data_IF_898301833792
#
_entry.id   IF_898301833792
#
_cell.length_a   1.000
_cell.length_b   1.000
_cell.length_c   1.000
_cell.angle_alpha   90.00
_cell.angle_beta   90.00
_cell.angle_gamma   90.00
#
_symmetry.space_group_name_H-M   'P 1'
#
loop_
_entity.id
_entity.type
_entity.pdbx_description
1 polymer ?
#
# COMPACT_ATOMS: atom_id res chain seq x y z
N UNK A 1 34.84 -41.50 18.39
CA UNK A 1 33.68 -40.53 18.21
C UNK A 1 33.08 -40.03 16.76
N UNK A 2 32.19 -40.71 16.18
CA UNK A 2 31.63 -40.64 14.90
C UNK A 2 31.26 -39.30 14.71
N UNK A 3 31.52 -38.45 14.09
CA UNK A 3 30.81 -36.79 13.84
C UNK A 3 30.12 -37.36 12.71
N UNK A 4 28.65 -38.16 12.70
CA UNK A 4 28.06 -37.69 11.34
C UNK A 4 27.96 -36.58 11.03
N UNK A 5 28.71 -36.09 9.72
CA UNK A 5 28.79 -35.12 9.15
C UNK A 5 26.59 -35.27 8.47
N UNK A 6 25.67 -35.30 8.84
CA UNK A 6 24.34 -34.93 7.93
C UNK A 6 24.76 -33.85 7.44
N UNK A 7 24.90 -34.96 5.67
CA UNK A 7 24.80 -34.56 4.45
C UNK A 7 23.76 -34.05 4.59
N UNK A 8 22.98 -32.13 4.21
CA UNK A 8 21.79 -32.03 4.36
C UNK A 8 20.91 -32.59 2.85
N UNK A 9 20.68 -33.47 2.44
CA UNK A 9 19.97 -33.57 0.77
C UNK A 9 19.52 -32.13 0.93
N UNK A 10 19.99 -31.77 -0.52
CA UNK A 10 19.42 -30.75 -1.49
C UNK A 10 17.85 -30.64 -1.75
N UNK A 11 17.23 -29.75 -1.63
CA UNK A 11 16.16 -30.26 -1.79
C UNK A 11 15.36 -28.64 -2.48
N UNK A 12 14.93 -29.06 -3.35
CA UNK A 12 14.13 -27.87 -4.58
C UNK A 12 12.65 -27.33 -3.92
N UNK A 13 12.64 -26.23 -4.05
CA UNK A 13 11.13 -25.52 -3.74
C UNK A 13 10.46 -24.61 -4.90
N UNK A 14 9.43 -24.70 -5.35
CA UNK A 14 8.62 -23.75 -6.15
C UNK A 14 8.40 -22.55 -5.52
N UNK A 15 8.86 -21.21 -6.10
CA UNK A 15 8.50 -19.92 -5.20
C UNK A 15 7.11 -19.09 -6.28
N UNK A 16 6.19 -18.75 -6.35
CA UNK A 16 5.13 -18.34 -7.30
C UNK A 16 5.27 -16.76 -6.74
N UNK A 17 6.03 -15.77 -7.72
CA UNK A 17 5.90 -14.80 -7.49
C UNK A 17 4.86 -13.72 -8.57
N UNK A 18 4.16 -12.76 -8.25
CA UNK A 18 3.92 -11.74 -9.23
C UNK A 18 4.50 -10.49 -9.88
N UNK A 19 5.86 -11.05 -9.44
CA UNK A 19 7.18 -9.90 -9.99
C UNK A 19 7.39 -10.26 -11.54
N UNK A 20 6.54 -9.81 -12.10
CA UNK A 20 6.24 -10.44 -13.96
C UNK A 20 7.83 -10.08 -14.80
N UNK A 21 8.23 -8.30 -14.43
CA UNK A 21 8.94 -7.62 -15.17
C UNK A 21 10.31 -8.29 -14.80
N UNK A 22 11.12 -8.30 -16.32
CA UNK A 22 12.15 -9.02 -16.23
C UNK A 22 13.40 -8.63 -15.02
N UNK A 23 13.55 -7.27 -14.96
CA UNK A 23 14.56 -6.70 -14.02
C UNK A 23 13.85 -6.88 -12.90
N UNK A 24 12.98 -6.62 -12.47
CA UNK A 24 12.42 -7.61 -10.95
C UNK A 24 12.55 -8.74 -10.96
N UNK A 25 11.83 -9.60 -11.36
CA UNK A 25 12.33 -10.85 -11.53
C UNK A 25 14.03 -11.54 -11.52
N UNK A 26 14.89 -11.16 -12.25
CA UNK A 26 16.13 -11.08 -12.30
C UNK A 26 16.77 -10.96 -11.08
N UNK A 27 16.18 -10.01 -10.25
CA UNK A 27 16.56 -9.58 -8.57
C UNK A 27 16.05 -11.26 -7.85
N UNK A 28 14.97 -11.43 -7.75
CA UNK A 28 14.73 -12.52 -7.55
C UNK A 28 15.16 -13.40 -7.83
N UNK A 29 15.70 -14.13 -8.74
CA UNK A 29 16.68 -14.85 -9.07
C UNK A 29 17.41 -15.13 -8.88
N UNK A 30 18.79 -13.91 -8.82
CA UNK A 30 19.58 -13.66 -7.96
C UNK A 30 19.71 -14.29 -6.10
N UNK A 31 18.17 -13.25 -5.74
CA UNK A 31 17.93 -13.58 -4.15
C UNK A 31 18.47 -15.36 -4.17
N UNK A 32 17.18 -16.03 -4.85
CA UNK A 32 17.09 -17.61 -5.00
C UNK A 32 18.69 -18.37 -4.95
N UNK A 33 19.17 -17.61 -6.07
CA UNK A 33 20.75 -18.05 -6.29
C UNK A 33 21.44 -17.73 -4.92
N UNK A 34 21.90 -16.81 -3.96
CA UNK A 34 22.12 -16.56 -3.23
C UNK A 34 22.00 -17.17 -1.66
N UNK A 35 20.53 -17.77 -1.75
CA UNK A 35 19.96 -18.64 -0.54
C UNK A 35 20.65 -19.88 -1.21
N UNK A 36 20.82 -20.51 -2.22
CA UNK A 36 21.32 -21.69 -2.61
C UNK A 36 22.63 -21.75 -2.35
N UNK A 37 23.70 -21.03 -2.32
CA UNK A 37 24.98 -20.78 -2.26
C UNK A 37 24.83 -21.08 -0.93
N UNK A 38 24.07 -20.26 0.45
CA UNK A 38 24.11 -20.37 1.56
C UNK A 38 23.32 -21.44 2.33
N UNK A 39 22.08 -22.44 1.60
CA UNK A 39 21.66 -23.46 2.30
C UNK A 39 21.89 -24.74 1.60
N UNK A 40 22.36 -24.87 0.09
CA UNK A 40 22.13 -25.75 -1.11
C UNK A 40 20.86 -26.05 -1.33
N UNK A 41 20.09 -25.43 -0.61
CA UNK A 41 18.48 -25.62 -1.14
C UNK A 41 18.31 -24.79 -2.57
N UNK A 42 17.75 -25.15 -3.64
CA UNK A 42 17.39 -24.65 -4.55
C UNK A 42 16.02 -24.26 -4.51
N UNK A 43 15.87 -23.03 -5.14
CA UNK A 43 14.54 -22.19 -5.24
C UNK A 43 13.84 -22.22 -6.50
N UNK A 44 13.20 -22.92 -7.45
CA UNK A 44 12.43 -22.58 -8.47
C UNK A 44 11.59 -21.27 -8.61
N UNK A 45 11.87 -20.05 -9.35
CA UNK A 45 10.79 -18.57 -8.60
C UNK A 45 10.32 -18.67 -10.15
N UNK A 46 8.64 -18.59 -9.70
CA UNK A 46 8.13 -18.43 -11.41
C UNK A 46 6.76 -18.03 -10.78
N UNK A 47 7.16 -16.92 -12.38
CA UNK A 47 6.16 -15.69 -12.82
C UNK A 47 4.34 -16.58 -13.00
N UNK A 48 3.66 -15.49 -11.76
CA UNK A 48 2.87 -15.60 -12.17
C UNK A 48 1.69 -14.30 -12.37
N UNK A 49 0.78 -14.16 -13.31
CA UNK A 49 0.10 -12.75 -13.45
C UNK A 49 -0.48 -12.49 -12.09
N UNK A 50 -0.45 -11.31 -11.64
CA UNK A 50 -1.34 -10.87 -10.06
C UNK A 50 -3.55 -11.22 -10.55
N UNK A 51 -3.49 -11.43 -11.99
CA UNK A 51 -5.34 -11.30 -12.56
C UNK A 51 -5.21 -12.63 -12.59
N UNK A 52 -4.46 -13.62 -12.78
CA UNK A 52 -4.30 -15.34 -12.84
C UNK A 52 -4.48 -15.89 -11.15
N UNK A 53 -3.56 -15.27 -10.93
CA UNK A 53 -2.90 -15.99 -9.67
C UNK A 53 -4.17 -16.69 -8.73
N UNK A 54 -5.04 -15.94 -8.23
CA UNK A 54 -6.24 -16.76 -7.47
C UNK A 54 -6.80 -18.08 -8.13
N UNK A 55 -6.66 -17.93 -9.50
CA UNK A 55 -7.58 -19.03 -10.15
C UNK A 55 -6.55 -19.98 -10.21
N UNK A 56 -5.27 -20.06 -10.51
CA UNK A 56 -3.90 -20.93 -10.75
C UNK A 56 -4.00 -21.57 -9.46
N UNK A 57 -4.03 -20.66 -8.11
CA UNK A 57 -4.17 -21.11 -6.63
C UNK A 57 -4.97 -22.04 -6.30
N UNK A 58 -6.01 -21.98 -6.73
CA UNK A 58 -7.46 -22.68 -6.16
C UNK A 58 -7.43 -23.90 -7.09
N UNK A 59 -6.54 -24.16 -8.79
CA UNK A 59 -6.73 -25.24 -9.28
C UNK A 59 -5.18 -25.84 -8.81
N UNK A 60 -4.30 -25.64 -8.71
CA UNK A 60 -3.03 -26.42 -8.07
C UNK A 60 -3.57 -26.99 -6.35
N UNK A 61 -4.43 -26.13 -5.81
CA UNK A 61 -4.77 -26.79 -4.34
C UNK A 61 -6.01 -27.65 -4.80
N UNK A 62 -6.29 -27.82 -5.85
CA UNK A 62 -7.62 -29.05 -6.07
C UNK A 62 -6.72 -30.05 -6.77
N UNK A 63 -5.57 -29.93 -7.26
CA UNK A 63 -4.63 -30.87 -7.95
C UNK A 63 -3.68 -31.43 -6.89
N UNK A 64 -3.70 -31.02 -5.72
CA UNK A 64 -2.44 -31.15 -5.15
C UNK A 64 -0.83 -31.02 -5.02
N UNK A 65 -0.82 -29.92 -5.58
CA UNK A 65 0.45 -29.34 -6.35
C UNK A 65 0.29 -27.84 -6.68
N UNK A 66 0.08 -27.58 -5.32
CA UNK A 66 0.50 -25.82 -4.63
C UNK A 66 2.36 -25.44 -4.59
N UNK A 67 2.83 -24.52 -5.42
CA UNK A 67 3.89 -24.31 -5.20
C UNK A 67 4.13 -24.10 -3.52
N UNK A 68 5.47 -24.07 -2.96
CA UNK A 68 5.83 -23.81 -1.51
C UNK A 68 5.54 -22.85 -1.08
N UNK A 69 5.97 -21.61 -1.55
CA UNK A 69 6.00 -20.36 -1.65
C UNK A 69 5.18 -19.36 -2.26
N UNK A 70 4.08 -18.97 -1.95
CA UNK A 70 3.38 -17.55 -2.81
C UNK A 70 3.53 -16.38 -2.14
N UNK A 71 4.17 -15.36 -3.25
CA UNK A 71 3.89 -13.98 -3.10
C UNK A 71 3.04 -13.32 -3.54
N UNK A 72 1.76 -12.69 -2.54
CA UNK A 72 0.76 -12.57 -2.69
C UNK A 72 0.23 -11.15 -2.15
N UNK A 73 -1.00 -10.89 -2.51
CA UNK A 73 -1.41 -9.43 -1.71
C UNK A 73 -2.45 -9.60 -0.71
N UNK A 74 -3.40 -8.60 -0.06
CA UNK A 74 -3.84 -9.00 1.30
C UNK A 74 -5.20 -9.50 0.93
N UNK A 75 -5.79 -9.17 -0.09
CA UNK A 75 -7.15 -9.73 -1.03
C UNK A 75 -7.16 -11.62 -0.84
N UNK A 76 -5.94 -11.94 -0.71
CA UNK A 76 -5.60 -13.67 -0.61
C UNK A 76 -5.74 -14.20 1.00
N UNK A 77 -5.16 -13.27 2.02
CA UNK A 77 -4.82 -13.68 3.28
C UNK A 77 -6.38 -14.42 4.25
N UNK A 78 -7.08 -13.54 4.32
CA UNK A 78 -8.10 -14.62 4.42
C UNK A 78 -8.86 -16.22 3.95
N UNK A 79 -9.39 -15.60 2.41
CA UNK A 79 -9.49 -16.37 1.50
C UNK A 79 -9.00 -17.51 1.38
N UNK A 80 -7.64 -17.61 1.23
CA UNK A 80 -6.67 -18.66 1.09
C UNK A 80 -6.60 -19.59 2.83
N UNK A 81 -6.28 -18.82 4.19
CA UNK A 81 -6.38 -19.20 4.94
C UNK A 81 -8.16 -20.18 5.20
N UNK A 82 -8.91 -19.70 4.94
CA UNK A 82 -10.88 -20.19 5.00
C UNK A 82 -10.49 -21.65 4.04
N UNK A 83 -10.04 -21.30 2.91
CA UNK A 83 -9.87 -22.79 2.25
C UNK A 83 -8.69 -23.68 2.05
N UNK A 84 -7.86 -23.60 3.30
CA UNK A 84 -6.31 -24.14 3.44
C UNK A 84 -5.85 -24.70 2.32
N UNK A 85 -5.68 -23.34 1.91
CA UNK A 85 -4.39 -23.15 1.04
C UNK A 85 -3.11 -22.59 1.57
N UNK A 86 -3.26 -21.72 2.21
CA UNK A 86 -2.06 -21.38 3.34
C UNK A 86 -1.63 -22.19 4.80
N UNK A 87 -0.73 -22.65 4.81
CA UNK A 87 -0.76 -23.10 6.13
C UNK A 87 -0.29 -22.15 7.31
N UNK A 88 -1.20 -21.95 7.88
CA UNK A 88 -1.55 -20.58 8.96
C UNK A 88 -0.29 -20.58 9.72
N UNK A 89 -0.45 -22.36 10.56
CA UNK A 89 0.22 -22.60 11.64
C UNK A 89 2.19 -22.37 11.23
N UNK A 90 2.65 -22.61 9.85
CA UNK A 90 3.84 -22.55 9.77
C UNK A 90 4.26 -20.84 9.44
N UNK A 91 3.20 -20.16 9.21
CA UNK A 91 3.21 -18.79 8.60
C UNK A 91 3.22 -18.00 10.00
N UNK A 92 2.41 -18.33 10.75
CA UNK A 92 2.44 -17.63 12.55
C UNK A 92 3.66 -18.20 13.26
N UNK A 93 4.46 -19.60 12.88
CA UNK A 93 5.93 -19.67 13.58
C UNK A 93 6.59 -18.98 12.73
N UNK A 94 6.92 -18.89 11.91
CA UNK A 94 8.04 -17.93 11.08
C UNK A 94 7.83 -16.18 11.28
N UNK A 95 6.71 -15.63 11.51
CA UNK A 95 6.65 -14.54 12.16
C UNK A 95 6.90 -14.46 13.24
N UNK A 96 6.85 -15.49 14.31
CA UNK A 96 7.12 -15.26 15.95
C UNK A 96 8.79 -15.31 16.06
N UNK A 97 9.30 -16.70 15.16
CA UNK A 97 10.52 -16.53 15.06
C UNK A 97 11.47 -15.43 15.03
N UNK A 98 10.76 -14.49 13.67
CA UNK A 98 11.28 -13.23 13.38
C UNK A 98 11.01 -12.39 14.11
N UNK A 99 10.23 -12.40 15.77
CA UNK A 99 9.43 -11.47 16.57
C UNK A 99 8.62 -10.71 16.21
N UNK A 100 7.49 -10.87 16.12
CA UNK A 100 6.66 -10.49 15.69
C UNK A 100 6.93 -8.58 16.10
N UNK A 101 7.24 -8.20 17.19
CA UNK A 101 7.31 -6.77 17.71
C UNK A 101 8.38 -6.03 16.84
N UNK A 102 8.87 -6.82 15.81
CA UNK A 102 10.08 -5.87 14.37
C UNK A 102 9.32 -5.67 13.43
N UNK A 103 7.82 -6.20 13.48
CA UNK A 103 6.61 -5.37 12.16
C UNK A 103 6.36 -4.61 12.37
N UNK A 104 5.84 -3.80 11.27
CA UNK A 104 4.95 -2.86 11.64
C UNK A 104 3.19 -3.36 12.58
N UNK A 105 2.60 -2.80 13.39
CA UNK A 105 1.71 -3.49 13.51
C UNK A 105 0.28 -3.42 13.14
N UNK A 106 0.53 -2.31 12.13
CA UNK A 106 -1.01 -2.20 10.79
C UNK A 106 -0.76 -3.63 9.80
N UNK A 107 0.55 -3.71 9.43
CA UNK A 107 0.92 -5.08 8.82
C UNK A 107 0.48 -6.33 9.55
N UNK A 108 0.94 -5.89 10.29
CA UNK A 108 0.52 -7.72 11.55
C UNK A 108 -0.90 -7.57 11.35
N UNK A 109 -1.75 -6.75 11.88
CA UNK A 109 -3.10 -6.77 12.18
C UNK A 109 -3.51 -7.06 10.86
N UNK A 110 -3.24 -6.93 9.11
CA UNK A 110 -3.94 -7.06 8.41
C UNK A 110 -3.70 -8.65 8.33
N UNK A 111 -2.74 -9.05 8.29
CA UNK A 111 -2.82 -10.66 8.31
C UNK A 111 -3.20 -11.50 9.46
N UNK A 112 -3.79 -10.92 10.06
CA UNK A 112 -4.67 -11.96 11.27
C UNK A 112 -5.86 -12.81 10.62
N UNK A 113 -5.54 -14.45 10.92
CA UNK A 113 -6.87 -14.94 10.77
C UNK A 113 -7.11 -16.42 11.90
N UNK A 114 -7.76 -16.40 12.92
CA UNK A 114 -8.28 -17.28 13.86
C UNK A 114 -7.30 -16.77 15.35
N UNK A 115 -6.51 -15.25 14.95
CA UNK A 115 -6.03 -15.31 16.07
C UNK A 115 -4.36 -15.46 15.76
N UNK A 116 -4.22 -15.78 14.42
CA UNK A 116 -2.41 -16.49 14.17
C UNK A 116 -2.11 -15.22 12.99
N UNK A 117 -1.03 -15.18 12.52
CA UNK A 117 -0.76 -14.56 11.67
C UNK A 117 -0.83 -15.17 10.67
N UNK A 118 -1.89 -15.27 8.96
CA UNK A 118 -1.79 -16.06 8.23
C UNK A 118 -0.89 -16.31 7.10
N UNK A 119 -0.36 -15.26 6.87
CA UNK A 119 0.89 -14.75 6.13
C UNK A 119 1.82 -14.07 6.56
N UNK A 120 3.30 -14.24 6.16
CA UNK A 120 4.48 -13.40 6.44
C UNK A 120 4.41 -12.16 5.93
N UNK A 121 3.77 -10.90 6.24
CA UNK A 121 4.31 -9.46 5.45
C UNK A 121 5.63 -9.37 5.10
N UNK A 122 5.64 -9.26 4.13
CA UNK A 122 6.98 -9.13 3.13
C UNK A 122 7.46 -7.37 3.13
N UNK A 123 6.44 -6.14 2.20
CA UNK A 123 6.46 -5.16 2.28
C UNK A 123 4.96 -4.67 1.64
N UNK A 124 5.37 -3.46 1.78
CA UNK A 124 3.73 -2.81 1.11
C UNK A 124 4.26 -1.08 1.17
N UNK A 125 3.27 -0.46 0.79
CA UNK A 125 3.00 1.00 0.40
C UNK A 125 1.89 1.05 1.13
N UNK A 126 1.87 2.81 1.49
CA UNK A 126 0.88 3.62 2.02
C UNK A 126 0.56 5.34 0.72
N UNK A 127 -1.10 4.92 0.75
CA UNK A 127 -1.32 6.39 0.01
C UNK A 127 -0.60 7.68 0.95
N UNK A 128 -0.37 8.73 0.68
CA UNK A 128 0.20 9.75 1.40
C UNK A 128 -0.26 10.90 0.51
N UNK A 129 -0.91 11.79 1.74
CA UNK A 129 -0.88 13.41 1.49
C UNK A 129 0.45 13.82 1.28
N UNK A 130 0.41 14.14 -0.12
CA UNK A 130 1.94 14.85 -0.62
C UNK A 130 1.39 16.68 -0.96
N UNK A 131 2.21 17.63 -0.18
CA UNK A 131 1.68 18.91 0.00
C UNK A 131 3.20 19.55 -0.28
N UNK A 132 3.09 20.70 -0.69
CA UNK A 132 3.58 21.78 -0.77
C UNK A 132 4.31 22.60 0.42
N UNK A 133 5.38 21.98 1.13
CA UNK A 133 5.93 22.36 2.39
C UNK A 133 6.59 23.64 2.32
N UNK A 134 6.98 24.08 1.42
CA UNK A 134 7.40 25.89 1.00
C UNK A 134 5.88 26.42 1.05
N UNK A 135 5.12 26.27 0.45
CA UNK A 135 3.59 26.84 0.35
C UNK A 135 3.44 27.33 1.74
N UNK A 136 3.14 25.96 2.43
CA UNK A 136 2.44 25.79 3.89
C UNK A 136 3.16 26.47 4.67
N UNK A 137 4.24 26.13 5.21
CA UNK A 137 5.06 27.09 5.72
C UNK A 137 5.24 28.37 5.16
N UNK A 138 5.29 29.10 4.08
CA UNK A 138 5.01 30.52 4.11
C UNK A 138 3.68 31.18 4.18
N UNK A 139 2.83 30.05 4.27
CA UNK A 139 1.73 30.38 5.00
C UNK A 139 1.24 30.31 6.62
N UNK A 140 2.29 29.47 7.17
CA UNK A 140 1.47 29.63 8.79
C UNK A 140 0.98 28.20 8.77
N UNK A 141 1.17 27.53 7.86
CA UNK A 141 0.08 25.97 8.08
C UNK A 141 0.35 25.18 8.42
N UNK A 142 -0.86 24.40 9.15
CA UNK A 142 -0.16 23.22 9.55
C UNK A 142 0.17 22.21 9.07
N UNK A 143 0.81 20.97 9.18
CA UNK A 143 0.66 19.74 7.56
C UNK A 143 -0.69 19.34 7.92
N UNK A 144 -1.38 18.73 6.66
CA UNK A 144 -2.58 18.12 6.15
C UNK A 144 -2.93 16.58 6.74
N UNK A 145 -2.94 16.86 7.99
CA UNK A 145 -3.16 15.67 8.84
C UNK A 145 -4.28 15.40 9.45
N UNK A 146 -5.46 16.02 9.20
CA UNK A 146 -7.09 16.36 9.24
C UNK A 146 -7.58 16.85 8.15
N UNK A 147 -9.02 16.87 8.22
CA UNK A 147 -9.71 17.05 7.42
C UNK A 147 -9.97 18.78 7.34
N UNK A 148 -9.75 19.51 8.75
CA UNK A 148 -9.89 20.72 9.14
C UNK A 148 -8.59 21.35 8.72
N UNK A 149 -7.22 20.80 8.53
CA UNK A 149 -6.18 21.15 8.04
C UNK A 149 -6.05 21.21 6.46
N UNK A 150 -6.43 20.47 5.71
CA UNK A 150 -7.04 20.07 4.65
C UNK A 150 -7.63 21.30 4.15
N UNK A 151 -8.72 21.22 4.94
CA UNK A 151 -9.98 22.24 4.42
C UNK A 151 -9.32 24.04 4.82
N UNK A 152 -8.54 24.27 5.58
CA UNK A 152 -8.26 25.47 6.18
C UNK A 152 -6.77 25.80 5.09
N UNK A 153 -6.16 24.71 4.92
CA UNK A 153 -4.88 25.12 3.65
C UNK A 153 -5.86 25.08 2.33
N UNK A 154 -6.78 24.41 1.93
CA UNK A 154 -7.51 24.96 0.53
C UNK A 154 -7.85 26.28 0.63
N UNK A 155 -8.88 26.56 1.65
CA UNK A 155 -9.65 28.48 1.85
C UNK A 155 -8.47 29.11 1.98
N UNK A 156 -7.16 29.14 2.37
CA UNK A 156 -5.73 29.90 2.10
C UNK A 156 -4.89 29.89 0.92
N UNK A 157 -5.14 28.63 0.43
CA UNK A 157 -3.82 28.44 -1.00
C UNK A 157 -4.38 28.16 -2.50
N UNK A 158 -6.47 27.85 -2.57
CA UNK A 158 -7.07 27.77 -3.53
C UNK A 158 -7.07 29.30 -4.56
N UNK A 159 -6.29 29.33 -5.36
CA UNK A 159 -6.16 30.49 -6.27
C UNK A 159 -6.03 30.63 -7.62
N UNK A 160 -7.18 29.76 -8.38
CA UNK A 160 -6.81 29.53 -10.07
C UNK A 160 -6.69 30.43 -10.40
N UNK A 161 -5.97 30.38 -12.04
CA UNK A 161 -5.44 29.50 -12.52
C UNK A 161 -3.96 28.93 -11.80
N UNK A 162 -3.40 30.22 -10.74
CA UNK A 162 -2.19 30.08 -9.88
C UNK A 162 -2.03 28.81 -9.08
N UNK A 163 -2.59 28.67 -8.26
CA UNK A 163 -2.65 27.59 -7.52
C UNK A 163 -3.73 27.01 -6.97
N UNK A 164 -4.18 26.01 -7.60
CA UNK A 164 -5.31 24.86 -7.07
C UNK A 164 -4.72 24.14 -5.39
N UNK A 165 -5.73 24.22 -4.89
CA UNK A 165 -6.04 23.90 -3.62
C UNK A 165 -5.15 22.36 -2.77
N UNK A 166 -6.07 21.80 -4.15
CA UNK A 166 -6.17 19.61 -3.89
C UNK A 166 -6.44 19.56 -5.36
N UNK A 167 -5.52 18.57 -5.50
CA UNK A 167 -6.39 17.70 -7.06
C UNK A 167 -6.77 16.30 -6.26
N UNK A 168 -7.91 16.11 -6.16
CA UNK A 168 -8.57 15.12 -6.05
C UNK A 168 -8.96 14.15 -7.14
N UNK A 169 -8.79 12.63 -7.21
CA UNK A 169 -9.21 11.62 -7.80
C UNK A 169 -10.49 11.57 -8.14
N UNK A 170 -11.17 12.17 -9.65
CA UNK A 170 -12.54 12.10 -9.85
C UNK A 170 -13.15 11.45 -11.06
N UNK A 171 -12.41 10.71 -11.72
CA UNK A 171 -12.73 9.75 -12.50
C UNK A 171 -13.10 8.42 -11.66
N UNK A 172 -14.45 7.94 -11.89
CA UNK A 172 -15.10 7.43 -11.50
C UNK A 172 -14.99 5.43 -12.04
N UNK A 173 -14.31 5.31 -13.23
CA UNK A 173 -14.17 3.98 -13.66
C UNK A 173 -12.39 3.68 -13.38
N UNK A 174 -11.94 4.19 -12.65
CA UNK A 174 -10.18 4.22 -11.98
C UNK A 174 -10.63 3.64 -10.88
N UNK A 175 -9.34 3.17 -10.57
CA UNK A 175 -9.16 2.11 -9.21
C UNK A 175 -8.51 3.41 -8.15
N UNK A 176 -7.87 4.34 -8.78
CA UNK A 176 -7.46 5.57 -8.13
C UNK A 176 -8.46 6.30 -7.05
N UNK A 177 -9.54 6.83 -7.87
CA UNK A 177 -10.64 7.22 -6.98
C UNK A 177 -11.28 6.57 -6.11
N UNK A 178 -11.10 4.77 -6.13
CA UNK A 178 -12.09 4.00 -5.46
C UNK A 178 -10.80 4.09 -4.63
N UNK A 179 -9.56 3.53 -4.28
CA UNK A 179 -8.53 3.62 -3.38
C UNK A 179 -8.55 4.94 -2.17
N UNK A 180 -8.76 6.12 -2.95
CA UNK A 180 -9.04 7.55 -2.51
C UNK A 180 -10.11 7.64 -1.08
N UNK A 181 -11.18 7.02 -2.11
CA UNK A 181 -12.13 7.36 -1.44
C UNK A 181 -12.20 6.57 0.22
N UNK A 182 -11.24 5.24 -0.52
CA UNK A 182 -11.47 4.05 0.74
C UNK A 182 -10.24 4.59 1.83
N UNK A 183 -9.57 5.33 1.91
CA UNK A 183 -8.26 6.05 2.55
C UNK A 183 -9.02 7.13 3.20
N UNK A 184 -10.01 7.90 2.33
CA UNK A 184 -10.58 9.24 3.17
C UNK A 184 -11.65 8.59 4.39
N UNK A 185 -12.44 7.61 3.88
CA UNK A 185 -13.66 6.77 4.65
C UNK A 185 -13.16 6.29 5.89
N UNK A 186 -12.10 5.76 5.61
CA UNK A 186 -11.34 5.19 6.48
C UNK A 186 -10.95 6.18 7.93
N UNK A 187 -10.04 7.23 7.40
CA UNK A 187 -10.06 8.57 8.02
C UNK A 187 -10.63 9.10 8.94
N UNK A 188 -12.20 8.42 8.49
CA UNK A 188 -13.78 9.51 9.21
C UNK A 188 -13.80 8.09 10.07
N UNK A 189 -13.48 6.75 9.74
CA UNK A 189 -14.14 5.72 10.68
C UNK A 189 -15.01 5.36 9.76
N UNK A 190 -15.40 5.18 9.00
CA UNK A 190 -16.42 4.96 7.85
C UNK A 190 -15.92 3.54 7.15
N UNK A 191 -17.05 2.45 7.61
CA UNK A 191 -16.50 1.08 6.83
C UNK A 191 -18.11 0.68 6.24
N UNK A 192 -18.51 0.12 5.44
CA UNK A 192 -19.31 -0.40 4.42
C UNK A 192 -19.76 -2.12 4.98
N UNK A 193 -18.73 -2.22 5.43
CA UNK A 193 -19.17 -3.87 6.57
C UNK A 193 -18.63 -4.11 7.69
N UNK A 194 -19.42 -4.93 8.12
CA UNK A 194 -19.03 -5.41 9.49
C UNK A 194 -18.80 -6.63 10.12
N UNK A 195 -18.21 -7.15 11.12
CA UNK A 195 -18.56 -8.49 11.50
C UNK A 195 -19.58 -9.98 10.70
N UNK A 196 -21.04 -8.77 10.34
CA UNK A 196 -21.63 -9.70 10.02
C UNK A 196 -21.99 -9.21 8.36
N UNK A 197 -21.36 -8.84 7.82
CA UNK A 197 -21.16 -8.27 6.30
C UNK A 197 -21.87 -6.82 6.24
N UNK A 198 -22.56 -6.43 5.18
CA UNK A 198 -22.53 -5.26 5.04
C UNK A 198 -22.90 -4.15 6.34
N UNK A 199 -22.96 -3.22 6.31
CA UNK A 199 -23.07 -2.38 7.44
C UNK A 199 -23.54 -0.77 6.77
N UNK A 200 -24.50 -0.38 7.20
CA UNK A 200 -24.94 0.69 6.76
C UNK A 200 -24.12 1.88 7.35
N UNK A 201 -23.97 2.49 6.21
CA UNK A 201 -23.22 3.81 6.77
C UNK A 201 -24.01 5.05 7.22
N UNK A 202 -23.29 4.97 8.38
CA UNK A 202 -24.05 6.29 9.34
C UNK A 202 -23.94 7.58 8.95
N UNK A 203 -25.31 8.46 9.05
CA UNK A 203 -25.53 9.44 7.94
C UNK A 203 -24.54 10.98 8.56
N UNK A 204 -24.06 10.66 9.45
CA UNK A 204 -23.64 11.66 10.45
C UNK A 204 -21.97 11.51 9.49
N UNK A 205 -20.95 10.46 9.91
CA UNK A 205 -19.70 9.98 9.65
C UNK A 205 -19.68 10.24 8.26
N UNK A 206 -21.09 9.65 7.36
CA UNK A 206 -20.28 9.35 5.95
C UNK A 206 -21.09 11.02 5.14
N UNK A 207 -21.60 11.52 5.83
CA UNK A 207 -21.88 13.37 5.48
C UNK A 207 -20.77 13.93 5.58
N UNK A 208 -20.11 13.79 6.53
CA UNK A 208 -18.87 14.62 6.98
C UNK A 208 -17.56 14.13 5.72
N UNK A 209 -17.52 12.77 5.44
CA UNK A 209 -16.68 12.23 4.46
C UNK A 209 -17.21 13.04 2.62
N UNK A 210 -18.42 12.80 2.73
CA UNK A 210 -18.68 13.67 1.54
C UNK A 210 -18.70 14.95 1.25
N UNK A 211 -19.07 15.76 2.59
CA UNK A 211 -18.77 16.84 1.89
C UNK A 211 -17.09 17.43 1.90
N UNK A 212 -16.39 16.65 2.87
CA UNK A 212 -14.57 17.34 2.71
C UNK A 212 -14.07 17.22 1.08
N UNK A 213 -14.72 15.48 0.69
CA UNK A 213 -14.72 14.71 -0.58
C UNK A 213 -14.82 15.77 -2.24
N UNK A 214 -16.21 16.53 -1.69
CA UNK A 214 -16.38 17.78 -2.24
C UNK A 214 -15.68 18.83 -2.06
N UNK A 215 -15.40 19.57 -1.29
CA UNK A 215 -14.41 20.05 -0.30
C UNK A 215 -13.24 19.99 -1.76
N UNK A 216 -12.20 18.74 -1.44
CA UNK A 216 -11.54 18.81 -2.13
C UNK A 216 -11.39 18.50 -3.90
N UNK A 217 -12.15 18.24 -4.23
CA UNK A 217 -13.05 18.09 -5.48
C UNK A 217 -13.30 19.30 -6.08
N UNK A 218 -13.66 20.64 -5.46
CA UNK A 218 -13.90 21.51 -6.26
C UNK A 218 -12.67 22.68 -6.07
N UNK A 219 -11.83 21.96 -4.95
CA UNK A 219 -10.67 22.95 -4.89
C UNK A 219 -9.72 22.45 -6.45
N UNK A 220 -9.94 21.43 -6.85
CA UNK A 220 -9.55 20.82 -8.17
C UNK A 220 -9.47 21.96 -9.48
N UNK A 221 -8.69 21.44 -10.24
CA UNK A 221 -8.99 21.59 -11.68
C UNK A 221 -10.12 21.17 -12.18
N UNK A 222 -11.51 21.62 -12.69
CA UNK A 222 -12.89 21.15 -13.26
C UNK A 222 -12.48 19.64 -14.18
N UNK A 223 -13.24 18.62 -14.30
CA UNK A 223 -13.33 17.80 -14.91
C UNK A 223 -12.90 16.21 -14.63
N UNK A 224 -12.92 15.26 -14.90
CA UNK A 224 -12.72 14.11 -14.36
C UNK A 224 -10.99 14.17 -14.49
N UNK A 225 -10.33 13.92 -13.00
CA UNK A 225 -8.85 13.54 -12.66
C UNK A 225 -8.59 12.04 -12.44
N UNK A 226 -7.67 11.66 -13.40
CA UNK A 226 -6.62 10.75 -13.26
C UNK A 226 -5.89 10.60 -12.71
N UNK A 227 -5.30 9.77 -12.17
CA UNK A 227 -3.43 9.91 -11.94
C UNK A 227 -2.71 10.64 -12.58
N UNK A 228 -3.16 10.25 -14.09
CA UNK A 228 -1.88 10.92 -15.03
C UNK A 228 -1.56 12.80 -15.01
N UNK A 229 -3.21 13.32 -14.89
CA UNK A 229 -3.42 14.25 -14.81
C UNK A 229 -3.32 15.32 -13.43
N UNK A 230 -3.64 14.16 -12.66
CA UNK A 230 -3.22 14.70 -11.21
C UNK A 230 -1.90 15.44 -10.76
N UNK A 231 -1.31 14.73 -11.09
CA UNK A 231 0.56 14.50 -10.37
C UNK A 231 1.14 15.61 -11.50
N UNK A 232 0.66 15.87 -13.10
CA UNK A 232 1.05 16.50 -14.07
C UNK A 232 1.14 18.21 -13.27
N UNK A 233 0.00 18.16 -12.72
CA UNK A 233 -0.83 19.61 -11.79
C UNK A 233 -0.05 20.14 -10.69
N UNK A 234 0.07 18.91 -10.19
CA UNK A 234 1.49 18.84 -8.93
C UNK A 234 2.94 19.02 -9.27
N UNK A 235 3.46 18.42 -10.12
CA UNK A 235 4.51 18.73 -11.07
C UNK A 235 4.86 19.81 -11.55
N UNK A 236 4.10 20.79 -11.96
CA UNK A 236 3.41 21.78 -12.53
C UNK A 236 3.87 23.20 -11.41
N UNK A 237 4.08 22.51 -10.12
CA UNK A 237 3.89 23.38 -8.96
C UNK A 237 2.41 24.49 -8.81
N UNK A 238 1.26 24.08 -9.51
CA UNK A 238 0.16 24.84 -9.81
C UNK A 238 -0.70 23.68 -8.75
N UNK A 239 -0.20 23.05 -7.87
CA UNK A 239 -1.21 22.31 -6.77
C UNK A 239 -0.82 22.15 -5.13
N UNK A 240 -1.26 23.01 -4.40
CA UNK A 240 -1.03 22.80 -2.90
C UNK A 240 -0.79 21.09 -2.09
N UNK A 241 -1.58 20.51 -2.66
CA UNK A 241 -1.51 19.25 -2.19
C UNK A 241 -2.22 17.97 -3.14
N UNK A 242 -2.18 16.78 -3.25
CA UNK A 242 -2.64 15.67 -4.03
C UNK A 242 -2.47 14.36 -3.00
N UNK A 243 -3.34 13.54 -3.00
CA UNK A 243 -2.98 11.89 -2.72
C UNK A 243 -2.92 11.19 -3.29
N UNK A 244 -1.59 10.56 -3.73
CA UNK A 244 -0.78 9.68 -4.04
C UNK A 244 -0.58 8.63 -3.52
N UNK A 245 -0.20 7.54 -4.06
CA UNK A 245 1.27 6.40 -3.85
C UNK A 245 2.42 6.86 -3.90
N UNK A 246 3.22 5.89 -3.21
CA UNK A 246 4.70 6.40 -3.16
C UNK A 246 5.63 6.16 -4.24
N UNK A 247 5.36 6.11 -5.47
CA UNK A 247 5.43 5.57 -6.39
C UNK A 247 5.94 7.25 -7.16
N UNK A 248 5.23 8.14 -6.68
CA UNK A 248 5.59 9.52 -6.72
C UNK A 248 7.35 9.97 -7.09
N UNK A 249 7.51 9.32 -5.63
CA UNK A 249 9.12 9.22 -5.26
C UNK A 249 10.00 9.51 -5.65
N UNK A 250 10.16 9.04 -6.61
CA UNK A 250 11.11 9.28 -7.75
C UNK A 250 10.86 9.97 -8.69
N UNK A 251 9.87 10.47 -8.88
CA UNK A 251 9.42 11.03 -10.04
C UNK A 251 9.37 12.88 -9.33
N UNK A 252 9.23 12.75 -8.52
CA UNK A 252 9.49 14.23 -7.63
C UNK A 252 10.63 14.50 -7.89
N UNK A 253 11.76 13.75 -7.93
CA UNK A 253 13.05 13.99 -7.82
C UNK A 253 13.89 14.36 -8.91
N UNK A 254 12.80 14.24 -10.18
CA UNK A 254 12.96 14.19 -11.58
C UNK A 254 14.38 13.17 -11.92
N UNK A 255 13.93 11.56 -11.53
CA UNK A 255 14.68 10.24 -11.57
C UNK A 255 14.22 9.99 -13.21
N UNK A 256 12.54 9.99 -13.10
CA UNK A 256 11.78 9.64 -14.58
C UNK A 256 12.09 10.85 -15.84
N UNK A 257 11.65 10.17 -16.59
CA UNK A 257 11.52 11.23 -18.20
C UNK A 257 10.42 10.87 -18.31
N UNK A 258 9.64 9.63 -18.06
CA UNK A 258 8.44 9.77 -18.59
C UNK A 258 7.38 10.92 -17.44
N UNK A 259 7.71 11.17 -16.66
CA UNK A 259 7.42 11.73 -15.71
C UNK A 259 8.18 12.98 -14.60
N UNK A 260 8.81 13.89 -15.70
CA UNK A 260 9.39 14.95 -15.31
C UNK A 260 8.38 15.87 -14.46
N UNK A 261 9.65 16.26 -13.25
CA UNK A 261 8.94 17.71 -12.84
C UNK A 261 8.65 18.81 -13.49
N UNK A 262 8.29 19.81 -13.81
CA UNK A 262 7.96 20.85 -14.38
C UNK A 262 7.70 22.37 -13.89
N UNK A 263 8.30 21.99 -12.41
CA UNK A 263 8.31 23.44 -11.78
C UNK A 263 9.22 25.00 -11.62
N UNK A 264 10.06 24.51 -12.56
CA UNK A 264 11.33 24.99 -13.47
C UNK A 264 11.31 24.35 -14.78
N UNK A 265 12.91 25.06 -15.25
CA UNK A 265 13.32 24.42 -16.82
C UNK A 265 13.35 23.34 -16.70
N UNK A 266 14.63 22.69 -15.05
CA UNK A 266 15.12 21.68 -15.45
C UNK A 266 14.24 20.23 -15.09
N UNK A 267 13.81 19.54 -15.55
CA UNK A 267 13.33 18.28 -15.56
C UNK A 267 13.59 17.13 -14.89
N UNK A 268 15.13 17.33 -14.21
CA UNK A 268 16.01 16.80 -13.78
C UNK A 268 16.27 17.30 -12.51
N UNK A 269 15.69 17.97 -12.02
CA UNK A 269 15.26 19.07 -10.71
C UNK A 269 14.77 18.27 -9.37
N UNK A 270 15.60 18.13 -8.63
CA UNK A 270 15.67 17.56 -7.00
C UNK A 270 14.68 18.53 -6.41
N UNK A 271 14.09 19.77 -6.72
CA UNK A 271 14.08 20.84 -6.42
C UNK A 271 12.04 20.78 -5.60
N UNK A 272 11.37 20.06 -6.28
CA UNK A 272 10.23 19.48 -5.99
C UNK A 272 10.11 18.91 -4.81
N UNK A 273 10.97 17.39 -4.67
CA UNK A 273 10.92 16.88 -3.92
C UNK A 273 11.44 16.98 -2.54
N UNK A 274 12.33 18.27 -2.94
CA UNK A 274 12.97 18.91 -1.31
C UNK A 274 11.89 20.22 -1.11
N UNK A 275 11.18 20.57 -1.83
CA UNK A 275 9.68 21.49 -1.14
C UNK A 275 8.02 20.73 -1.29
N UNK A 276 8.19 19.51 -0.85
CA UNK A 276 7.22 18.20 -0.59
C UNK A 276 7.45 17.94 0.91
N UNK A 277 5.98 17.55 1.44
CA UNK A 277 5.92 17.13 3.02
C UNK A 277 5.16 16.22 2.39
N UNK A 278 5.21 15.05 3.25
CA UNK A 278 4.22 14.10 3.22
C UNK A 278 3.00 13.86 4.53
N UNK A 279 2.13 12.94 4.26
CA UNK A 279 1.47 12.72 5.51
C UNK A 279 1.08 11.51 5.05
N UNK A 280 0.62 10.22 5.54
CA UNK A 280 0.56 8.94 5.65
C UNK A 280 -1.25 8.92 6.27
N UNK A 281 -0.97 9.03 7.23
CA UNK A 281 -2.39 8.99 8.47
C UNK A 281 -2.58 10.49 9.00
N UNK A 282 -4.56 10.58 8.22
CA UNK A 282 -5.15 11.46 8.86
C UNK A 282 -6.18 11.16 9.18
N UNK A 283 -6.54 12.53 9.80
CA UNK A 283 -8.27 11.90 10.38
C UNK A 283 -9.11 13.13 10.18
N UNK A 284 -10.61 12.44 10.06
CA UNK A 284 -11.69 13.54 10.46
C UNK A 284 -12.89 13.83 11.54
N UNK A 285 -13.31 14.31 11.55
CA UNK A 285 -14.30 14.52 12.72
C UNK A 285 -14.83 13.47 13.56
N UNK A 286 -15.06 12.42 12.68
CA UNK A 286 -15.73 11.20 13.38
C UNK A 286 -14.68 10.40 13.81
N UNK A 287 -13.24 10.61 13.50
CA UNK A 287 -12.23 9.47 13.98
C UNK A 287 -10.71 10.82 14.01
N UNK A 288 -10.80 11.27 15.10
CA UNK A 288 -9.54 12.33 15.14
C UNK A 288 -7.96 11.76 15.12
N UNK A 289 -7.93 10.62 15.37
CA UNK A 289 -6.92 9.43 15.15
C UNK A 289 -6.50 9.43 13.94
N UNK A 290 -7.19 8.92 12.83
CA UNK A 290 -7.44 8.59 11.54
C UNK A 290 -6.85 7.61 11.04
N UNK A 291 -6.50 7.37 10.17
CA UNK A 291 -5.97 5.90 9.19
C UNK A 291 -5.38 6.56 8.37
N UNK A 292 -4.45 5.59 8.03
CA UNK A 292 -3.86 5.60 6.74
C UNK A 292 -4.31 3.82 6.02
N UNK A 293 -4.26 4.60 4.56
CA UNK A 293 -4.45 3.40 3.88
C UNK A 293 -3.08 2.30 3.42
N UNK A 294 -2.92 1.32 3.12
CA UNK A 294 -1.94 0.45 2.86
C UNK A 294 -2.30 -0.84 1.98
N UNK A 295 -1.54 -0.80 0.84
CA UNK A 295 -1.66 -2.54 0.38
C UNK A 295 -0.27 -3.19 0.60
N UNK A 296 -0.38 -4.07 1.53
CA UNK A 296 0.24 -5.34 1.63
C UNK A 296 0.50 -6.21 1.15
N UNK A 297 2.05 -6.80 0.97
CA UNK A 297 2.25 -8.35 0.50
C UNK A 297 2.93 -9.17 1.28
N UNK A 298 2.44 -10.11 0.98
CA UNK A 298 3.06 -11.36 1.79
C UNK A 298 3.73 -12.73 1.23
N UNK A 299 4.50 -13.12 1.66
CA UNK A 299 5.11 -14.32 1.35
C UNK A 299 3.66 -15.41 2.49
N UNK A 300 2.99 -16.41 1.86
CA UNK A 300 2.35 -17.60 2.13
C UNK A 300 3.51 -19.21 1.68
N UNK A 301 3.77 -19.50 2.57
CA UNK A 301 3.52 -21.05 2.57
C UNK A 301 2.39 -21.83 2.38
N UNK A 302 2.86 -22.79 1.50
CA UNK A 302 1.38 -23.31 1.59
C UNK A 302 1.30 -24.54 2.08
N UNK A 303 -0.04 -25.54 2.28
CA UNK A 303 -0.31 -26.93 2.46
C UNK A 303 0.35 -28.23 1.82
N UNK A 304 0.87 -27.93 0.77
CA UNK A 304 1.32 -28.62 -0.02
C UNK A 304 3.02 -28.74 0.16
N UNK A 305 3.56 -27.20 0.47
CA UNK A 305 5.05 -27.31 0.87
C UNK A 305 5.95 -28.52 1.64
N UNK A 306 7.20 -28.38 1.34
CA UNK A 306 8.26 -28.37 1.83
C UNK A 306 8.27 -27.72 2.86
N UNK A 307 7.94 -27.99 4.00
CA UNK A 307 7.87 -26.44 5.40
C UNK A 307 8.74 -26.21 5.65
N UNK A 308 10.22 -27.16 6.02
CA UNK A 308 11.35 -26.95 6.28
C UNK A 308 12.10 -26.01 5.54
N UNK A 309 12.02 -25.99 4.13
CA UNK A 309 13.12 -25.24 3.19
C UNK A 309 12.31 -24.13 3.06
N UNK A 310 11.16 -24.42 2.49
CA UNK A 310 9.95 -23.22 2.56
C UNK A 310 9.67 -22.47 4.13
N UNK A 311 10.61 -22.36 4.70
CA UNK A 311 10.19 -21.85 6.29
C UNK A 311 11.78 -21.70 5.98
N UNK A 312 12.83 -21.86 5.86
CA UNK A 312 13.82 -21.41 5.69
C UNK A 312 14.38 -19.86 5.14
N UNK A 313 13.85 -20.00 3.22
CA UNK A 313 13.52 -19.32 2.52
C UNK A 313 12.78 -18.20 2.90
N UNK A 314 11.71 -18.40 3.56
CA UNK A 314 10.89 -17.50 3.72
C UNK A 314 12.01 -16.41 5.04
N UNK A 315 12.72 -17.22 5.94
CA UNK A 315 13.12 -16.28 6.57
C UNK A 315 14.37 -15.84 6.36
N UNK A 316 15.33 -16.56 5.30
CA UNK A 316 16.50 -15.49 4.76
C UNK A 316 15.88 -14.47 3.76
N UNK A 317 15.03 -14.71 3.33
CA UNK A 317 14.22 -13.35 2.60
C UNK A 317 13.48 -12.24 3.44
N UNK A 318 13.61 -12.51 4.84
CA UNK A 318 12.91 -11.51 5.08
C UNK A 318 14.22 -11.12 6.73
N UNK A 319 15.00 -11.82 6.50
CA UNK A 319 16.83 -11.35 7.35
C UNK A 319 17.84 -10.66 6.31
N UNK A 320 18.53 -11.55 6.18
CA UNK A 320 19.92 -11.33 5.22
C UNK A 320 19.47 -11.52 3.89
N UNK A 321 18.60 -12.23 3.42
CA UNK A 321 17.79 -11.32 1.87
C UNK A 321 17.07 -10.51 1.91
N UNK A 322 16.41 -9.74 2.87
CA UNK A 322 15.84 -8.99 2.92
C UNK A 322 15.95 -7.43 2.10
N UNK A 323 17.51 -6.89 2.44
CA UNK A 323 17.49 -5.30 1.51
C UNK A 323 17.83 -5.81 0.06
N UNK A 324 17.84 -7.29 -0.04
CA UNK A 324 17.62 -7.31 -1.88
C UNK A 324 15.99 -7.29 -2.04
N UNK A 325 15.27 -8.36 -1.00
CA UNK A 325 13.59 -8.11 -1.47
C UNK A 325 13.22 -6.93 -1.79
N UNK A 326 13.74 -6.03 -0.91
CA UNK A 326 13.19 -4.65 -1.20
C UNK A 326 13.75 -3.72 -2.65
N UNK A 327 14.57 -4.16 -2.52
CA UNK A 327 15.62 -3.73 -3.66
C UNK A 327 14.71 -3.87 -5.38
N UNK A 328 14.02 -4.52 -5.11
CA UNK A 328 13.21 -5.26 -6.50
C UNK A 328 12.42 -3.85 -7.17
N UNK A 329 11.87 -3.05 -6.25
CA UNK A 329 11.18 -1.91 -6.55
C UNK A 329 11.49 -0.39 -4.96
N UNK A 330 11.71 -0.12 -4.40
CA UNK A 330 12.52 0.53 -3.62
C UNK A 330 11.29 1.50 -3.18
N UNK A 331 11.21 2.11 -3.91
CA UNK A 331 9.74 3.61 -4.38
C UNK A 331 8.17 2.49 -4.26
N UNK A 332 8.08 1.03 -4.19
CA UNK A 332 7.00 0.99 -3.93
C UNK A 332 6.54 -0.29 -2.85
N UNK A 333 7.85 -0.57 -2.27
CA UNK A 333 8.11 -1.53 -1.47
C UNK A 333 8.54 -1.14 0.14
N UNK A 334 7.98 -0.38 0.74
CA UNK A 334 8.59 -0.16 2.23
C UNK A 334 8.66 -1.62 2.60
N UNK A 335 9.93 -1.22 4.11
CA UNK A 335 9.89 -2.42 4.92
C UNK A 335 8.96 -2.38 5.77
N UNK A 336 7.94 -3.38 5.86
CA UNK A 336 7.12 -3.86 6.74
C UNK A 336 8.15 -4.19 8.38
N UNK A 337 8.80 -5.30 8.08
CA UNK A 337 9.60 -5.59 9.10
C UNK A 337 10.49 -4.42 9.21
N UNK A 338 11.08 -3.54 10.32
CA UNK A 338 11.60 -2.49 10.19
C UNK A 338 12.88 -2.72 10.76
N UNK A 339 13.47 -3.75 11.33
CA UNK A 339 14.43 -3.78 12.14
C UNK A 339 14.68 -5.25 12.68
N UNK A 340 15.61 -5.13 13.17
CA UNK A 340 15.82 -6.27 15.06
C UNK A 340 15.94 -6.17 15.88
N UNK A 341 15.59 -6.69 16.89
CA UNK A 341 15.57 -6.36 18.92
C UNK A 341 16.76 -5.12 19.06
N UNK A 342 17.75 -5.72 18.11
CA UNK A 342 19.53 -5.17 19.09
C UNK A 342 19.47 -3.43 18.02
N UNK A 343 18.69 -3.86 16.66
CA UNK A 343 18.90 -2.86 15.30
C UNK A 343 17.38 -2.75 15.06
N UNK A 344 16.64 -1.63 15.85
CA UNK A 344 14.84 -1.66 15.91
C UNK A 344 14.76 -0.69 14.13
N UNK A 345 15.96 -0.36 13.53
CA UNK A 345 15.68 0.46 12.21
C UNK A 345 16.78 0.11 11.29
N UNK A 346 17.09 -1.31 11.50
CA UNK A 346 17.87 -2.07 10.65
C UNK A 346 17.56 -2.05 9.31
N UNK A 347 16.44 -2.27 8.76
CA UNK A 347 16.03 -2.49 7.12
C UNK A 347 15.52 -1.24 6.89
N UNK A 348 14.67 -0.36 7.60
CA UNK A 348 14.34 1.10 7.39
C UNK A 348 15.41 1.85 6.71
N UNK A 349 16.61 2.13 7.88
CA UNK A 349 18.03 2.69 7.12
C UNK A 349 18.37 1.87 6.00
N UNK A 350 18.45 0.63 5.88
CA UNK A 350 19.21 -0.18 4.60
C UNK A 350 17.88 0.61 3.06
N UNK A 351 16.84 0.41 3.47
CA UNK A 351 16.18 0.74 2.53
C UNK A 351 15.92 1.90 1.92
N UNK A 352 16.12 2.83 3.07
CA UNK A 352 16.12 4.32 2.42
C UNK A 352 17.41 4.79 1.67
N UNK A 353 18.76 3.57 1.53
CA UNK A 353 19.62 3.90 1.02
C UNK A 353 19.98 3.09 -0.71
N UNK A 354 18.50 2.22 -1.07
CA UNK A 354 18.19 1.68 -1.94
C UNK A 354 18.08 2.39 -3.08
N UNK A 355 18.57 2.61 -4.17
CA UNK A 355 18.37 3.25 -5.48
C UNK A 355 16.83 3.01 -5.89
N UNK A 356 16.24 4.43 -5.97
CA UNK A 356 14.98 4.66 -6.77
C UNK A 356 15.10 5.32 -7.99
N UNK A 357 13.82 5.12 -8.53
CA UNK A 357 14.10 5.81 -10.37
C UNK A 357 14.36 4.81 -11.03
N UNK A 358 13.99 5.26 -12.50
CA UNK A 358 14.14 5.01 -13.85
C UNK A 358 15.03 5.29 -14.71
N UNK A 359 14.86 5.82 -15.16
CA UNK A 359 16.26 6.74 -16.05
C UNK A 359 17.61 7.03 -15.28
N UNK A 360 17.61 7.51 -14.24
CA UNK A 360 18.36 8.03 -13.26
C UNK A 360 17.88 7.56 -11.95
N UNK A 361 18.90 7.16 -11.31
CA UNK A 361 19.13 6.66 -9.96
C UNK A 361 19.85 6.97 -8.43
N UNK A 362 19.02 7.31 -7.72
CA UNK A 362 19.70 8.09 -6.65
C UNK A 362 18.39 7.45 -5.31
N UNK A 363 19.22 7.69 -3.85
CA UNK A 363 18.54 6.92 -2.97
C UNK A 363 17.41 7.76 -2.04
N UNK A 364 16.88 7.40 -1.68
CA UNK A 364 15.52 8.26 -1.13
C UNK A 364 16.43 8.71 -0.03
N UNK A 365 17.31 8.30 0.56
CA UNK A 365 18.11 9.01 1.49
C UNK A 365 18.77 10.40 0.88
N UNK A 366 18.99 10.55 0.04
CA UNK A 366 19.58 11.60 -0.89
C UNK A 366 18.42 12.93 -1.48
N UNK A 367 17.09 12.42 -1.15
CA UNK A 367 15.99 13.07 -2.06
C UNK A 367 15.20 13.29 -0.74
N UNK A 368 15.28 12.63 0.44
CA UNK A 368 14.46 13.28 1.55
C UNK A 368 15.10 13.29 2.87
N UNK A 369 14.92 14.24 3.83
CA UNK A 369 15.26 14.09 4.91
C UNK A 369 15.00 12.86 6.20
N UNK A 370 15.69 12.22 7.16
CA UNK A 370 15.23 11.48 7.64
C UNK A 370 14.05 11.38 8.60
N UNK A 371 13.53 12.75 8.68
CA UNK A 371 12.31 13.04 9.18
C UNK A 371 11.19 12.80 7.73
N UNK A 372 11.23 12.96 6.67
CA UNK A 372 10.37 12.33 5.56
C UNK A 372 10.86 11.15 5.99
N UNK A 373 11.67 10.49 5.84
CA UNK A 373 11.53 8.82 5.66
C UNK A 373 10.86 8.57 6.56
N UNK A 374 10.83 8.95 7.92
CA UNK A 374 10.34 8.05 9.14
C UNK A 374 8.80 8.71 8.74
N UNK A 375 8.17 9.59 8.18
CA UNK A 375 6.83 9.48 8.04
C UNK A 375 6.40 8.57 6.88
N UNK A 376 7.18 8.47 6.06
CA UNK A 376 6.74 7.52 4.43
C UNK A 376 6.49 5.87 5.57
N UNK A 377 7.47 5.68 5.57
CA UNK A 377 7.31 4.46 6.92
C UNK A 377 6.12 4.43 8.01
N UNK A 378 6.08 5.41 8.43
CA UNK A 378 4.96 5.08 9.27
C UNK A 378 3.82 5.03 9.68
N UNK A 379 3.05 5.13 8.24
CA UNK A 379 1.99 4.59 7.86
C UNK A 379 1.42 3.88 8.00
N UNK A 380 2.66 2.35 7.77
CA UNK A 380 2.49 0.55 7.84
C UNK A 380 1.77 0.78 9.31
N UNK A 381 2.36 1.64 10.69
CA UNK A 381 1.66 1.31 11.94
C UNK A 381 0.30 1.32 12.06
N UNK A 382 -0.11 2.30 10.97
CA UNK A 382 -1.64 2.75 11.26
C UNK A 382 -2.61 2.55 10.23
N UNK A 383 -1.92 1.25 9.92
CA UNK A 383 -2.77 0.79 8.21
C UNK A 383 -3.85 0.19 8.11
N UNK A 384 -4.67 0.50 7.91
CA UNK A 384 -6.19 -0.30 7.66
C UNK A 384 -6.77 -0.55 6.26
N UNK A 385 -7.52 -1.48 6.00
CA UNK A 385 -8.53 -1.86 4.96
C UNK A 385 -9.79 -2.09 5.65
N UNK A 386 -10.66 -1.54 4.58
CA UNK A 386 -12.23 -2.29 4.84
C UNK A 386 -11.75 -3.44 4.69
N UNK A 387 -12.93 -4.36 5.61
CA UNK A 387 -13.10 -5.57 6.43
C UNK A 387 -11.87 -6.50 6.64
N UNK A 388 -10.65 -5.69 6.75
CA UNK A 388 -9.47 -6.38 7.26
C UNK A 388 -10.21 -6.97 9.03
N UNK A 389 -10.34 -6.13 9.80
CA UNK A 389 -10.66 -6.55 11.07
C UNK A 389 -11.93 -7.05 11.36
N UNK A 390 -12.93 -6.87 10.42
CA UNK A 390 -14.24 -7.50 10.35
C UNK A 390 -14.09 -8.86 10.07
N UNK A 391 -13.12 -9.69 9.33
CA UNK A 391 -12.98 -10.79 8.23
C UNK A 391 -14.02 -11.08 7.66
N UNK A 392 -14.75 -9.40 6.35
CA UNK A 392 -14.95 -9.24 5.36
C UNK A 392 -14.63 -8.70 4.36
N UNK A 393 -13.04 -9.05 3.90
CA UNK A 393 -11.94 -8.55 2.87
C UNK A 393 -12.81 -8.95 1.60
N UNK A 394 -13.37 -9.92 1.31
CA UNK A 394 -14.11 -10.77 0.08
C UNK A 394 -15.33 -9.74 -0.18
N UNK A 395 -16.21 -9.38 0.72
CA UNK A 395 -17.29 -8.45 0.68
C UNK A 395 -16.73 -6.77 0.31
N UNK A 396 -15.80 -6.27 1.48
CA UNK A 396 -15.61 -5.16 0.87
C UNK A 396 -14.51 -5.21 -0.61
N UNK A 397 -13.63 -6.25 -1.24
CA UNK A 397 -13.19 -6.28 -2.25
C UNK A 397 -14.65 -6.09 -3.32
N UNK A 398 -15.78 -6.78 -3.35
CA UNK A 398 -16.68 -6.48 -3.96
C UNK A 398 -17.18 -5.48 -4.32
N UNK A 399 -17.45 -4.62 -2.73
CA UNK A 399 -17.70 -3.28 -2.90
C UNK A 399 -17.27 -2.04 -3.53
N UNK A 400 -15.67 -2.33 -3.35
CA UNK A 400 -14.82 -1.35 -4.10
C UNK A 400 -15.04 -1.78 -5.54
N UNK A 401 -14.84 -3.02 -6.16
CA UNK A 401 -15.10 -3.40 -7.71
C UNK A 401 -16.20 -3.03 -8.27
N UNK A 402 -17.15 -2.97 -7.35
CA UNK A 402 -18.73 -2.36 -8.29
C UNK A 402 -18.99 -0.89 -8.22
N UNK A 403 -17.59 0.40 -7.74
CA UNK A 403 -17.66 1.67 -8.04
C UNK A 403 -19.14 1.82 -7.61
N UNK A 404 -19.75 1.82 -7.56
CA UNK A 404 -20.99 2.35 -7.04
C UNK A 404 -20.75 3.37 -6.05
N UNK A 405 -19.61 3.44 -5.05
CA UNK A 405 -19.24 4.50 -3.60
C UNK A 405 -18.86 5.61 -5.42
N UNK A 406 -17.62 5.69 -5.87
CA UNK A 406 -17.40 6.10 -6.90
C UNK A 406 -18.42 7.09 -7.63
N UNK A 407 -19.54 6.45 -8.23
CA UNK A 407 -20.68 7.06 -8.92
C UNK A 407 -21.80 8.15 -8.42
N UNK A 408 -21.96 7.27 -7.40
CA UNK A 408 -22.69 8.07 -6.17
C UNK A 408 -22.13 9.54 -5.57
N UNK A 409 -21.10 9.02 -5.38
CA UNK A 409 -20.13 10.46 -4.89
C UNK A 409 -19.83 11.53 -6.09
N UNK A 410 -19.76 11.07 -7.04
CA UNK A 410 -19.35 12.05 -8.40
C UNK A 410 -20.37 12.56 -8.88
N UNK A 411 -21.87 11.40 -8.44
CA UNK A 411 -23.54 12.41 -8.52
C UNK A 411 -23.22 13.51 -7.67
N UNK A 412 -22.51 12.91 -6.07
CA UNK A 412 -23.13 14.58 -5.41
C UNK A 412 -22.09 15.63 -5.39
N UNK A 413 -20.86 15.39 -6.21
CA UNK A 413 -19.74 16.48 -6.75
C UNK A 413 -20.30 17.36 -7.61
N UNK A 414 -21.20 16.39 -8.38
CA UNK A 414 -21.71 17.63 -9.87
C UNK A 414 -22.93 18.02 -9.61
N UNK A 415 -23.45 17.97 -7.74
CA UNK A 415 -24.64 19.14 -7.56
C UNK A 415 -25.88 18.14 -7.47
N UNK A 416 -25.79 16.92 -8.45
CA UNK A 416 -27.11 16.44 -9.07
C UNK A 416 -27.96 15.59 -7.94
N UNK A 417 -27.49 15.68 -6.77
CA UNK A 417 -27.90 15.23 -5.51
C UNK A 417 -27.50 15.89 -4.30
N UNK A 418 -28.28 16.18 -3.26
CA UNK A 418 -27.79 16.59 -2.00
C UNK A 418 -27.24 15.27 -1.06
N UNK A 419 -26.40 15.79 0.21
CA UNK A 419 -25.78 14.75 0.92
C UNK A 419 -26.47 13.43 1.35
N UNK A 420 -27.78 14.25 1.29
CA UNK A 420 -28.97 12.89 2.72
C UNK A 420 -29.31 11.85 1.53
N UNK A 421 -29.62 12.28 0.42
CA UNK A 421 -29.61 11.40 -0.73
C UNK A 421 -28.67 10.32 -1.12
N UNK A 422 -27.56 11.08 -1.24
CA UNK A 422 -26.05 10.69 -1.44
C UNK A 422 -26.18 9.24 -0.21
N UNK A 423 -25.84 9.33 0.84
CA UNK A 423 -26.27 8.18 1.75
C UNK A 423 -27.01 7.37 2.20
N UNK A 424 -27.89 7.90 1.81
CA UNK A 424 -29.87 7.15 1.34
C UNK A 424 -29.34 6.32 0.02
N UNK A 425 -28.91 6.79 -1.02
CA UNK A 425 -28.53 5.86 -1.95
C UNK A 425 -27.32 4.81 -2.19
N UNK A 426 -25.93 4.93 -1.46
CA UNK A 426 -25.11 4.64 -0.82
C UNK A 426 -25.66 3.59 -0.57
N UNK A 427 -26.32 3.72 1.28
CA UNK A 427 -26.86 2.54 1.86
C UNK A 427 -27.64 1.55 0.97
N UNK A 428 -28.61 1.74 -0.52
CA UNK A 428 -29.36 1.15 -0.92
C UNK A 428 -28.95 0.10 -1.81
N UNK A 429 -27.99 0.88 -2.48
CA UNK A 429 -27.06 0.20 -3.37
C UNK A 429 -26.30 -0.87 -3.03
N UNK A 430 -25.30 -0.19 -1.96
CA UNK A 430 -24.68 -1.34 -1.50
C UNK A 430 -24.89 -2.34 -0.66
N UNK A 431 -25.96 -2.32 0.04
CA UNK A 431 -26.75 -3.80 0.49
C UNK A 431 -27.53 -4.51 -0.45
N UNK A 432 -27.20 -4.09 -1.61
CA UNK A 432 -27.48 -5.57 -2.81
C UNK A 432 -26.40 -5.92 -3.07
N UNK A 433 -24.93 -5.65 -2.64
CA UNK A 433 -24.06 -6.67 -2.88
C UNK A 433 -23.29 -7.59 -1.80
N UNK A 434 -23.23 -9.03 -2.41
CA UNK A 434 -23.55 -10.14 -1.53
C UNK A 434 -22.33 -10.80 -1.63
#
# INVERSE_FOLDING_TARGET
>A
MCIRDSVAIAENIKFWTTEEQPARLAKQNAMAADFWKETGHEVEVIPVSEKDLGKRATAAFAAGDLPDVIYHTLQYVLPWSEAGILDVETNDDIVNSLQKSTFAPGAIKMAQFDGKTAAVPVDGWTQMVVYRKDVFDAAGLAPPNSFANIEKAIDKLHNPPNMYGFVAATKVDENFMSQVLEHVFLANGVSPVNKNGFSPLDEKSTSEVLEFYKKIAKASPAGELYWKQSRAIYFAGKAAMIIWSPFILDELAGLRNSAPPTINDDPTSKALAQKTGIVTTFGGPSNPAGAAWADIRYFGVTTDANTDVATEFVKYSMKDGYTATLSIAPEGKFPVRRGEPTNTAKYVNAWSKLPVGVDRKAPLSELYSDVTIKKIVSGLETADRWGVKEGQLSLASKIINSQIINRIVREYIDDQIDVKKAVTKLNKELSTIN
#
